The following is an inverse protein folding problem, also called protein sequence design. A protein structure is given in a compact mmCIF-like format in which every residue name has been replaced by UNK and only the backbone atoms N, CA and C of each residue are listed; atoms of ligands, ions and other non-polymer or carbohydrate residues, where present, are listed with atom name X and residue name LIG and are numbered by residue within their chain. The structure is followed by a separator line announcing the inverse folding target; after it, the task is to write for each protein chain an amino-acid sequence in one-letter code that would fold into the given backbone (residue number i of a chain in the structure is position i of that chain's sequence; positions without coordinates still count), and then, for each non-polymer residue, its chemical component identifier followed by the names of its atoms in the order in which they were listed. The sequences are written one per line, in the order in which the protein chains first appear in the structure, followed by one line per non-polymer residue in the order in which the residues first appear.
data_IF_831403175181
#
_entry.id   IF_831403175181
#
_cell.length_a   1.000
_cell.length_b   1.000
_cell.length_c   1.000
_cell.angle_alpha   90.00
_cell.angle_beta   90.00
_cell.angle_gamma   90.00
#
_symmetry.space_group_name_H-M   'P 1'
#
loop_
_entity.id
_entity.type
_entity.pdbx_description
1 polymer ?
#
# COMPACT_ATOMS: atom_id res chain seq x y z
N UNK A 1 -33.85 -21.99 -18.59
CA UNK A 1 -33.90 -21.68 -17.48
C UNK A 1 -32.53 -22.25 -16.80
N UNK A 2 -32.69 -23.72 -16.80
CA UNK A 2 -31.30 -24.30 -15.79
C UNK A 2 -30.19 -23.72 -16.69
N UNK A 3 -29.52 -23.48 -17.79
CA UNK A 3 -28.92 -22.64 -18.16
C UNK A 3 -28.21 -21.93 -17.35
N UNK A 4 -29.22 -20.77 -17.15
CA UNK A 4 -29.18 -19.55 -16.60
C UNK A 4 -28.78 -18.97 -15.18
N UNK A 5 -29.03 -20.52 -14.34
CA UNK A 5 -29.00 -20.76 -13.11
C UNK A 5 -27.93 -20.92 -12.87
N UNK A 6 -27.03 -22.00 -13.93
CA UNK A 6 -25.80 -22.18 -13.77
C UNK A 6 -24.68 -21.44 -13.77
N UNK A 7 -24.63 -20.39 -14.86
CA UNK A 7 -23.76 -19.64 -14.96
C UNK A 7 -24.47 -18.79 -13.58
N UNK A 8 -25.47 -17.98 -12.89
CA UNK A 8 -25.62 -17.63 -11.93
C UNK A 8 -24.39 -18.10 -10.99
N UNK A 9 -24.78 -19.12 -10.79
CA UNK A 9 -23.57 -19.89 -9.85
C UNK A 9 -22.32 -19.93 -9.45
N UNK A 10 -22.06 -20.26 -10.75
CA UNK A 10 -20.65 -19.68 -11.46
C UNK A 10 -20.05 -18.49 -10.74
N UNK A 11 -20.71 -17.54 -11.35
CA UNK A 11 -20.17 -15.87 -10.93
C UNK A 11 -20.60 -15.42 -9.16
N UNK A 12 -21.50 -16.39 -8.64
CA UNK A 12 -21.36 -16.13 -7.31
C UNK A 12 -20.57 -16.99 -6.39
N UNK A 13 -19.90 -18.01 -7.07
CA UNK A 13 -19.08 -19.02 -6.18
C UNK A 13 -17.24 -17.46 -6.81
N UNK A 14 -17.44 -17.63 -8.16
CA UNK A 14 -16.10 -16.71 -8.23
C UNK A 14 -16.08 -15.85 -7.84
N UNK A 15 -17.23 -15.16 -7.20
CA UNK A 15 -16.87 -13.43 -6.10
C UNK A 15 -16.85 -14.44 -4.89
N UNK A 16 -17.35 -15.62 -4.35
CA UNK A 16 -17.19 -15.82 -3.01
C UNK A 16 -15.53 -16.46 -2.86
N UNK A 17 -14.67 -16.60 -3.94
CA UNK A 17 -13.56 -17.14 -3.97
C UNK A 17 -12.70 -15.99 -4.12
N UNK A 18 -13.04 -14.94 -4.95
CA UNK A 18 -12.11 -14.14 -4.92
C UNK A 18 -12.25 -13.11 -3.53
N UNK A 19 -13.35 -13.33 -3.19
CA UNK A 19 -13.44 -12.29 -1.50
C UNK A 19 -12.67 -12.68 -0.49
N UNK A 20 -12.98 -14.36 -0.36
CA UNK A 20 -12.14 -15.37 0.45
C UNK A 20 -10.42 -15.08 0.42
N UNK A 21 -9.54 -15.08 -1.29
CA UNK A 21 -8.49 -14.69 -1.23
C UNK A 21 -7.89 -13.15 -1.28
N UNK A 22 -9.19 -12.16 -1.04
CA UNK A 22 -8.70 -10.59 -0.88
C UNK A 22 -9.06 -10.52 0.76
N UNK A 23 -9.54 -11.64 1.32
CA UNK A 23 -10.05 -11.07 2.66
C UNK A 23 -8.56 -11.66 3.45
N UNK A 24 -7.85 -13.27 2.97
CA UNK A 24 -6.98 -13.74 3.18
C UNK A 24 -5.75 -12.81 3.28
N UNK A 25 -5.18 -12.16 2.24
CA UNK A 25 -4.44 -10.72 1.92
C UNK A 25 -4.78 -9.76 3.11
N UNK A 26 -6.03 -9.36 3.40
CA UNK A 26 -6.53 -8.59 4.29
C UNK A 26 -5.72 -8.56 5.70
N UNK A 27 -5.52 -10.22 5.97
CA UNK A 27 -5.43 -10.16 7.92
C UNK A 27 -3.21 -10.43 7.96
N UNK A 28 -3.10 -9.17 8.33
CA UNK A 28 -1.76 -8.78 9.19
C UNK A 28 -0.40 -8.79 8.23
N UNK A 29 -0.52 -9.60 6.77
CA UNK A 29 0.62 -9.28 6.25
C UNK A 29 0.87 -7.93 4.94
N UNK A 30 1.55 -7.06 5.10
CA UNK A 30 1.55 -6.12 4.65
C UNK A 30 2.68 -5.78 4.13
N UNK A 31 3.25 -4.76 2.66
CA UNK A 31 4.16 -4.35 2.85
C UNK A 31 4.23 -2.83 3.14
N UNK A 32 5.30 -2.14 3.48
CA UNK A 32 5.64 -1.12 4.53
C UNK A 32 6.51 0.11 3.45
N UNK A 33 5.63 1.22 3.31
CA UNK A 33 5.99 2.18 2.74
C UNK A 33 7.24 3.13 3.54
N UNK A 34 7.98 3.06 2.62
CA UNK A 34 8.76 4.58 3.18
C UNK A 34 8.19 5.69 2.63
N UNK A 35 8.37 6.87 3.09
CA UNK A 35 8.01 7.88 2.83
C UNK A 35 9.23 9.11 2.62
N UNK A 36 9.09 10.07 1.48
CA UNK A 36 9.66 10.83 1.45
C UNK A 36 8.99 12.43 0.99
N UNK A 37 9.55 13.48 1.29
CA UNK A 37 8.81 14.93 1.88
C UNK A 37 9.69 15.88 1.13
N UNK A 38 8.91 16.29 0.09
CA UNK A 38 9.39 17.25 -1.03
C UNK A 38 8.89 18.76 -0.66
N UNK A 39 9.38 19.86 -0.71
CA UNK A 39 8.86 21.07 -0.86
C UNK A 39 8.46 21.64 -2.35
N UNK A 40 6.95 22.02 -2.42
CA UNK A 40 6.63 22.51 -3.77
C UNK A 40 5.67 23.85 -3.69
N UNK A 41 5.84 24.52 -4.60
CA UNK A 41 4.80 25.86 -4.47
C UNK A 41 4.14 25.56 -5.69
N UNK A 42 2.35 25.74 -4.77
CA UNK A 42 1.49 25.64 -5.37
C UNK A 42 0.71 27.04 -5.13
N UNK A 43 0.34 27.62 -5.99
CA UNK A 43 -0.28 29.23 -6.12
C UNK A 43 0.57 30.00 -5.24
N UNK A 44 1.63 30.31 -5.62
CA UNK A 44 2.66 31.03 -5.02
C UNK A 44 3.14 30.81 -3.54
N UNK A 45 2.40 29.29 -2.82
CA UNK A 45 2.52 29.33 -1.48
C UNK A 45 3.20 27.68 -1.53
N UNK A 46 4.60 28.31 -0.80
CA UNK A 46 5.26 26.30 -0.43
C UNK A 46 4.47 25.57 0.40
N UNK A 47 4.25 24.24 -0.50
CA UNK A 47 3.62 23.26 0.58
C UNK A 47 4.55 21.97 0.89
N UNK A 48 4.73 21.66 1.85
CA UNK A 48 5.28 19.88 1.87
C UNK A 48 3.90 19.07 1.73
N UNK A 49 4.98 18.45 0.63
CA UNK A 49 3.85 16.77 0.26
C UNK A 49 4.82 15.70 0.67
N UNK A 50 4.30 14.72 1.66
CA UNK A 50 4.64 14.01 1.51
C UNK A 50 4.19 12.46 0.73
N UNK A 51 5.13 11.89 0.29
CA UNK A 51 4.99 10.88 -0.87
C UNK A 51 5.31 9.25 -0.34
N UNK A 52 4.64 8.59 -0.27
CA UNK A 52 5.15 7.21 -0.48
C UNK A 52 6.21 6.80 -1.69
N UNK A 53 7.09 6.50 -1.30
CA UNK A 53 8.13 6.36 -2.34
C UNK A 53 8.42 4.46 -2.81
N UNK A 54 8.67 3.78 -1.85
CA UNK A 54 8.55 2.50 -1.79
C UNK A 54 8.98 1.85 -1.06
N UNK A 55 8.18 0.47 -1.33
CA UNK A 55 7.73 -0.59 0.13
C UNK A 55 9.12 -1.38 -0.26
N UNK A 56 10.16 -1.00 0.65
CA UNK A 56 11.37 -2.36 0.87
C UNK A 56 11.08 -2.78 2.48
N UNK A 57 10.18 -2.89 3.18
CA UNK A 57 9.89 -3.95 4.27
C UNK A 57 8.72 -4.25 4.39
N UNK A 58 8.60 -5.68 4.79
CA UNK A 58 7.39 -6.18 5.53
C UNK A 58 6.95 -6.53 6.92
N UNK A 59 6.06 -6.30 7.21
CA UNK A 59 5.46 -7.14 8.38
C UNK A 59 5.70 -8.58 8.54
N UNK A 60 6.01 -8.84 7.73
CA UNK A 60 5.80 -10.56 8.03
C UNK A 60 7.39 -11.12 7.44
N UNK A 61 7.71 -12.29 7.94
CA UNK A 61 9.00 -13.03 7.07
C UNK A 61 8.79 -13.46 6.26
N UNK A 62 9.59 -13.72 5.07
CA UNK A 62 9.21 -14.78 3.43
C UNK A 62 10.35 -16.12 3.91
N UNK A 63 10.71 -16.12 5.07
CA UNK A 63 11.65 -17.10 5.18
C UNK A 63 11.43 -17.51 6.67
N UNK A 64 11.68 -18.67 7.07
CA UNK A 64 11.72 -19.24 8.85
C UNK A 64 12.96 -18.63 9.32
N UNK A 65 14.03 -18.58 8.90
CA UNK A 65 15.29 -17.69 9.35
C UNK A 65 15.25 -16.27 8.95
N UNK A 66 14.39 -15.51 8.25
CA UNK A 66 14.52 -14.16 8.01
C UNK A 66 15.52 -13.36 9.13
N UNK A 67 16.29 -12.48 9.68
CA UNK A 67 16.10 -11.77 10.81
C UNK A 67 15.49 -10.25 10.34
N UNK A 68 14.93 -9.72 11.41
CA UNK A 68 14.32 -8.75 11.68
C UNK A 68 15.50 -7.29 11.31
N UNK A 69 15.18 -6.55 10.57
CA UNK A 69 15.80 -5.18 10.94
C UNK A 69 15.45 -4.00 10.97
N UNK A 70 15.90 -2.88 11.60
CA UNK A 70 15.35 -1.75 12.13
C UNK A 70 15.10 -0.66 10.96
N UNK A 71 14.31 -0.04 10.82
CA UNK A 71 13.60 0.62 9.64
C UNK A 71 13.97 1.97 9.48
N UNK A 72 14.16 2.78 10.77
CA UNK A 72 14.99 3.74 11.42
C UNK A 72 14.31 5.29 10.97
N UNK A 73 13.44 4.92 10.17
CA UNK A 73 11.52 5.82 9.74
C UNK A 73 10.29 5.38 9.53
N UNK A 74 9.87 6.16 9.89
CA UNK A 74 8.07 6.06 9.61
C UNK A 74 7.70 4.89 8.49
N UNK A 75 6.93 4.33 8.70
CA UNK A 75 6.25 2.99 7.82
C UNK A 75 5.04 3.33 7.84
N UNK A 76 4.10 2.97 6.42
CA UNK A 76 3.35 3.17 6.33
C UNK A 76 2.14 2.35 5.29
N UNK A 77 1.58 1.61 5.74
CA UNK A 77 0.58 0.24 5.49
C UNK A 77 0.06 0.73 4.21
N UNK A 78 -0.50 1.73 3.89
CA UNK A 78 -1.46 2.23 2.98
C UNK A 78 -1.29 3.26 2.19
N UNK A 79 -1.26 3.57 0.98
CA UNK A 79 -0.81 4.59 0.03
C UNK A 79 -2.21 5.12 -0.35
N UNK A 80 -2.90 5.96 -1.00
CA UNK A 80 -3.96 6.79 -1.84
C UNK A 80 -3.30 7.53 -2.72
N UNK A 81 -3.51 7.21 -4.12
CA UNK A 81 -3.42 7.80 -5.03
C UNK A 81 -3.39 9.46 -4.88
N UNK A 82 -3.27 10.15 -4.98
CA UNK A 82 -3.76 11.54 -4.69
C UNK A 82 -3.00 12.33 -6.38
N UNK A 83 -3.74 13.67 -6.39
CA UNK A 83 -3.09 14.45 -7.45
C UNK A 83 -3.23 15.75 -6.71
N UNK A 84 -2.19 16.71 -7.28
CA UNK A 84 -1.95 18.34 -7.18
C UNK A 84 -2.27 18.60 -8.04
N UNK A 85 -2.13 20.17 -8.28
CA UNK A 85 -1.31 20.75 -9.51
C UNK A 85 -0.51 21.96 -9.06
N UNK A 86 0.48 21.54 -9.50
CA UNK A 86 1.89 22.20 -9.41
C UNK A 86 2.28 22.93 -11.08
N UNK A 87 2.66 24.65 -10.46
CA UNK A 87 2.69 25.30 -11.54
C UNK A 87 1.49 25.55 -12.92
N UNK A 88 0.13 25.00 -12.74
CA UNK A 88 -0.83 25.01 -13.53
C UNK A 88 -1.01 23.23 -14.44
N UNK A 89 0.03 22.50 -14.00
CA UNK A 89 -0.10 21.30 -14.28
C UNK A 89 -0.45 20.27 -13.23
N UNK A 90 -1.36 19.26 -13.65
CA UNK A 90 -1.55 18.13 -12.67
C UNK A 90 -0.49 17.30 -12.82
N UNK A 91 -0.35 16.97 -11.23
CA UNK A 91 0.53 15.96 -10.76
C UNK A 91 -0.24 14.87 -10.38
N UNK A 92 0.00 13.54 -10.22
CA UNK A 92 -0.61 12.21 -9.54
C UNK A 92 0.53 12.02 -8.56
N UNK A 93 0.46 11.42 -7.42
CA UNK A 93 1.49 10.72 -6.42
C UNK A 93 0.55 10.51 -5.45
N UNK A 94 1.39 8.92 -5.00
CA UNK A 94 0.98 7.82 -3.86
C UNK A 94 1.25 8.81 -2.80
N UNK A 95 0.45 8.97 -2.11
CA UNK A 95 0.31 9.54 -0.57
C UNK A 95 0.02 8.53 0.67
N UNK A 96 1.08 8.40 1.56
CA UNK A 96 0.58 7.94 3.05
C UNK A 96 -0.76 7.76 3.26
N UNK A 97 -1.45 7.00 3.33
CA UNK A 97 -2.46 7.11 4.32
C UNK A 97 -2.75 5.89 5.36
N UNK A 98 -3.32 6.68 6.71
CA UNK A 98 -3.57 5.83 7.93
C UNK A 98 -2.48 6.31 8.61
N UNK A 99 -2.21 5.50 10.05
CA UNK A 99 -1.25 5.63 10.61
C UNK A 99 0.06 5.18 10.71
N UNK A 100 0.90 6.05 10.89
CA UNK A 100 2.10 5.27 10.69
C UNK A 100 2.26 3.51 11.10
N UNK A 101 2.70 2.69 10.78
CA UNK A 101 3.30 1.17 11.67
C UNK A 101 4.43 1.72 12.68
N UNK A 102 3.91 1.08 13.49
CA UNK A 102 4.43 1.11 15.19
C UNK A 102 5.26 0.69 15.62
N UNK A 103 5.44 -0.41 15.04
CA UNK A 103 6.76 -1.53 14.94
C UNK A 103 8.21 -1.04 14.48
N UNK A 104 9.59 -0.86 14.92
CA UNK A 104 10.10 -0.54 14.16
C UNK A 104 11.57 -1.61 13.48
N UNK A 105 11.00 -2.65 14.46
CA UNK A 105 11.26 -4.13 13.47
C UNK A 105 10.27 -4.97 12.59
N UNK A 106 10.80 -4.89 11.34
CA UNK A 106 10.39 -5.35 10.34
C UNK A 106 11.32 -6.27 9.46
N UNK A 107 10.63 -6.98 8.41
CA UNK A 107 11.36 -7.66 7.50
C UNK A 107 12.00 -7.23 6.42
N UNK A 108 12.98 -7.03 5.61
CA UNK A 108 13.59 -7.08 4.20
C UNK A 108 12.64 -7.71 2.88
N UNK A 109 12.52 -6.91 2.08
CA UNK A 109 11.78 -7.18 1.03
C UNK A 109 12.59 -8.32 0.34
N UNK A 110 13.61 -8.49 0.83
CA UNK A 110 14.77 -8.63 -0.08
C UNK A 110 14.81 -8.65 -1.40
N UNK A 111 14.66 -7.57 -2.42
CA UNK A 111 15.36 -7.42 -3.82
C UNK A 111 13.33 -7.55 -4.29
N UNK A 112 13.35 -7.03 -4.22
CA UNK A 112 12.12 -5.87 -4.87
C UNK A 112 12.98 -4.74 -5.38
#
# INVERSE_FOLDING_TARGET
MKRARTILLIIVLSAVTAGITASTSLRGLNNLYLTTSTRVTINGVSRLLTLADISPYRNFATSPTQPTVNAGRPLYTSVTLTWVTIGGVPYTYDAPSGLPWTSTLVYDDQGQ
#
